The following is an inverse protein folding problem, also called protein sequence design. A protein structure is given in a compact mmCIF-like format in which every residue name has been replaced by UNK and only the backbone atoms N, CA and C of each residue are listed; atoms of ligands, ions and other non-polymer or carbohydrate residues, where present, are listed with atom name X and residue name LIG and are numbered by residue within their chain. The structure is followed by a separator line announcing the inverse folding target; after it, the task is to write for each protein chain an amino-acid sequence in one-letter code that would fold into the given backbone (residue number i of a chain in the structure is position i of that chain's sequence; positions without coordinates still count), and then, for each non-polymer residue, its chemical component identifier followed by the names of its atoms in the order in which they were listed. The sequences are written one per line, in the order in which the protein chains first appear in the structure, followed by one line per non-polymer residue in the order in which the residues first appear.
data_IF_143445288876
#
_entry.id   IF_143445288876
#
_cell.length_a   1.000
_cell.length_b   1.000
_cell.length_c   1.000
_cell.angle_alpha   90.00
_cell.angle_beta   90.00
_cell.angle_gamma   90.00
#
_symmetry.space_group_name_H-M   'P 1'
#
loop_
_entity.id
_entity.type
_entity.pdbx_description
1 polymer ?
#
# COMPACT_ATOMS: atom_id res chain seq x y z
N UNK A 1 -1.03 -16.91 -7.08
CA UNK A 1 -2.08 -15.67 -7.47
C UNK A 1 -1.87 -15.12 -6.30
N UNK A 2 -2.42 -13.52 -6.83
CA UNK A 2 -1.82 -12.25 -6.03
C UNK A 2 -3.09 -11.50 -5.70
N UNK A 3 -3.35 -10.48 -4.76
CA UNK A 3 -4.47 -9.73 -4.21
C UNK A 3 -5.40 -9.86 -3.33
N UNK A 4 -6.49 -10.20 -3.25
CA UNK A 4 -7.12 -10.37 -2.43
C UNK A 4 -8.82 -11.60 -3.06
N UNK A 5 -8.71 -12.66 -2.16
CA UNK A 5 -9.59 -13.73 -2.42
C UNK A 5 -10.49 -14.11 -1.36
N UNK A 6 -12.10 -13.87 -1.54
CA UNK A 6 -12.90 -14.38 -0.37
C UNK A 6 -13.12 -15.78 -1.25
N UNK A 7 -13.47 -16.87 -0.26
CA UNK A 7 -13.91 -17.99 -0.94
C UNK A 7 -14.81 -18.54 0.09
N UNK A 8 -16.09 -19.09 -0.46
CA UNK A 8 -16.73 -20.36 0.67
C UNK A 8 -16.13 -21.72 0.66
N UNK A 9 -16.28 -22.39 1.73
CA UNK A 9 -15.66 -23.77 1.99
C UNK A 9 -16.40 -24.28 2.70
N UNK A 10 -17.28 -25.27 2.33
CA UNK A 10 -18.19 -26.30 2.83
C UNK A 10 -17.44 -27.00 3.74
N UNK A 11 -17.79 -27.11 5.27
CA UNK A 11 -17.09 -27.91 5.93
C UNK A 11 -17.89 -28.97 6.29
N UNK A 12 -19.09 -29.27 6.54
CA UNK A 12 -19.90 -30.20 7.62
C UNK A 12 -20.54 -31.00 6.44
N UNK A 13 -20.81 -30.66 5.10
CA UNK A 13 -21.54 -31.28 3.71
C UNK A 13 -22.45 -31.22 4.07
N UNK A 14 -23.50 -31.24 5.21
CA UNK A 14 -24.56 -31.14 5.72
C UNK A 14 -25.64 -30.18 5.00
N UNK A 15 -25.11 -29.01 5.07
CA UNK A 15 -25.81 -27.86 5.23
C UNK A 15 -24.92 -26.69 4.05
N UNK A 16 -24.43 -27.42 2.95
CA UNK A 16 -23.61 -26.12 1.69
C UNK A 16 -24.49 -25.59 1.39
N UNK A 17 -23.86 -24.25 1.04
CA UNK A 17 -25.01 -23.25 0.49
C UNK A 17 -24.73 -23.91 -1.22
N UNK A 18 -25.50 -24.04 -1.62
CA UNK A 18 -26.28 -24.06 -3.30
C UNK A 18 -27.64 -24.99 -4.02
N UNK A 19 -27.65 -25.77 -4.45
CA UNK A 19 -28.40 -26.27 -4.97
C UNK A 19 -29.49 -27.15 -4.48
N UNK A 20 -27.91 -28.32 -3.83
CA UNK A 20 -28.77 -28.98 -2.79
C UNK A 20 -29.34 -29.08 -1.82
N UNK A 21 -29.21 -27.63 -0.94
CA UNK A 21 -29.28 -27.28 0.23
C UNK A 21 -30.35 -25.87 -0.44
N UNK A 22 -31.29 -25.32 -1.03
CA UNK A 22 -31.27 -24.28 -1.41
C UNK A 22 -32.27 -23.32 -0.40
N UNK A 23 -32.73 -23.80 0.85
CA UNK A 23 -32.87 -22.98 1.94
C UNK A 23 -31.91 -22.91 2.98
N UNK A 24 -30.59 -23.07 2.95
CA UNK A 24 -29.53 -22.57 3.60
C UNK A 24 -29.41 -21.61 2.87
N UNK A 25 -28.90 -21.03 4.63
CA UNK A 25 -28.88 -19.33 4.31
C UNK A 25 -27.62 -18.69 5.65
N UNK A 26 -27.26 -19.66 5.93
CA UNK A 26 -26.43 -19.33 6.95
C UNK A 26 -24.90 -20.18 6.12
N UNK A 27 -23.76 -18.77 6.16
CA UNK A 27 -22.62 -19.34 6.51
C UNK A 27 -21.92 -19.90 7.62
N UNK A 28 -20.95 -20.90 8.13
CA UNK A 28 -21.16 -21.37 9.34
C UNK A 28 -19.83 -20.39 9.61
N UNK A 29 -19.53 -20.87 11.05
CA UNK A 29 -18.30 -20.36 11.73
C UNK A 29 -17.15 -21.34 10.61
N UNK A 30 -16.16 -20.13 10.13
CA UNK A 30 -15.11 -20.70 9.67
C UNK A 30 -15.51 -21.20 7.97
N UNK A 31 -16.26 -21.31 7.38
CA UNK A 31 -16.72 -21.54 6.13
C UNK A 31 -16.29 -20.79 4.78
N UNK A 32 -16.22 -18.95 5.44
CA UNK A 32 -15.75 -18.03 4.69
C UNK A 32 -14.06 -17.86 4.85
N UNK A 33 -13.51 -17.88 3.98
CA UNK A 33 -12.27 -18.07 3.91
C UNK A 33 -11.87 -16.24 3.29
N UNK A 34 -11.24 -15.37 4.04
CA UNK A 34 -10.11 -14.64 3.30
C UNK A 34 -8.70 -14.43 3.22
N UNK A 35 -8.38 -14.49 1.86
CA UNK A 35 -7.14 -14.44 1.90
C UNK A 35 -6.12 -13.16 0.79
N UNK A 36 -5.15 -13.00 1.26
CA UNK A 36 -4.45 -11.75 0.64
C UNK A 36 -2.86 -12.00 0.61
N UNK A 37 -2.44 -11.70 -0.84
CA UNK A 37 -1.27 -12.37 -1.10
C UNK A 37 -0.40 -11.38 -1.75
N UNK A 38 0.26 -10.96 -1.64
CA UNK A 38 1.29 -9.13 -1.68
C UNK A 38 2.04 -9.61 -3.26
N UNK A 39 1.96 -8.55 -4.00
CA UNK A 39 2.58 -8.51 -5.23
C UNK A 39 3.69 -7.67 -5.68
N UNK A 40 4.90 -7.33 -6.40
CA UNK A 40 5.49 -6.84 -6.78
C UNK A 40 5.09 -5.22 -7.52
N UNK A 41 5.69 -4.49 -7.25
CA UNK A 41 5.49 -3.49 -8.04
C UNK A 41 6.95 -2.68 -8.10
N UNK A 42 6.95 -2.19 -9.10
CA UNK A 42 8.34 -1.63 -10.12
C UNK A 42 8.38 -0.58 -9.36
N UNK A 43 9.42 0.19 -8.64
CA UNK A 43 9.72 1.60 -8.77
C UNK A 43 9.53 2.41 -9.96
N UNK A 44 8.88 3.60 -10.02
CA UNK A 44 8.69 4.62 -10.95
C UNK A 44 9.75 4.69 -11.75
N UNK A 45 10.81 5.32 -10.52
CA UNK A 45 11.84 5.74 -10.82
C UNK A 45 12.84 4.92 -11.59
N UNK A 46 13.11 3.51 -10.92
CA UNK A 46 13.72 2.14 -11.89
C UNK A 46 13.72 2.14 -13.11
N UNK A 47 11.87 1.76 -13.89
CA UNK A 47 11.41 2.36 -14.73
C UNK A 47 11.81 3.24 -15.90
N UNK A 48 12.07 4.42 -15.23
CA UNK A 48 11.68 5.63 -16.21
C UNK A 48 13.24 5.94 -16.18
N UNK A 49 14.13 5.97 -15.35
CA UNK A 49 15.29 6.70 -15.91
C UNK A 49 16.43 5.27 -16.18
N UNK A 50 15.57 4.10 -16.16
CA UNK A 50 16.42 2.76 -17.26
C UNK A 50 17.47 2.11 -15.64
N UNK A 51 17.06 2.03 -14.30
CA UNK A 51 18.12 1.54 -13.40
C UNK A 51 18.49 0.16 -13.82
N UNK A 52 19.20 -0.52 -13.35
CA UNK A 52 19.59 -1.94 -13.26
C UNK A 52 19.84 -2.29 -11.60
N UNK A 53 20.47 -3.30 -10.83
CA UNK A 53 20.77 -3.91 -9.95
C UNK A 53 22.24 -3.46 -9.42
N UNK A 54 23.03 -2.73 -10.67
CA UNK A 54 24.28 -2.06 -10.77
C UNK A 54 24.58 -0.31 -10.70
N UNK A 55 22.99 0.16 -10.70
CA UNK A 55 22.85 1.76 -10.55
C UNK A 55 21.89 2.27 -9.40
N UNK A 56 20.76 1.18 -8.78
CA UNK A 56 19.81 1.88 -7.75
C UNK A 56 20.72 1.82 -6.47
N UNK A 57 20.24 2.72 -5.91
CA UNK A 57 20.83 3.30 -4.46
C UNK A 57 20.57 1.68 -3.59
N UNK A 58 21.60 1.05 -3.06
CA UNK A 58 21.88 -0.11 -2.07
C UNK A 58 20.03 0.38 -1.24
N UNK A 59 19.73 1.31 -0.85
CA UNK A 59 19.02 1.75 0.57
C UNK A 59 17.44 1.01 -0.25
N UNK A 60 17.01 1.00 -1.74
CA UNK A 60 15.98 0.78 -1.99
C UNK A 60 15.94 -0.92 -2.05
N UNK A 61 16.91 -1.71 -1.44
CA UNK A 61 17.05 -3.18 -1.21
C UNK A 61 16.20 -3.68 -2.36
N UNK A 62 16.53 -3.31 -3.83
CA UNK A 62 15.91 -3.68 -4.89
C UNK A 62 15.17 -2.78 -5.50
N UNK A 63 14.59 -3.41 -7.00
CA UNK A 63 13.88 -2.61 -8.04
C UNK A 63 12.51 -2.30 -7.47
N UNK A 64 11.99 -3.39 -6.83
CA UNK A 64 10.38 -3.52 -6.84
C UNK A 64 10.24 -3.12 -5.35
N UNK A 65 9.36 -2.76 -4.88
CA UNK A 65 8.41 -2.60 -3.30
C UNK A 65 6.92 -3.68 -3.41
N UNK A 66 6.55 -4.22 -2.33
CA UNK A 66 5.51 -4.97 -2.40
C UNK A 66 4.34 -4.32 -1.70
N UNK A 67 3.08 -4.32 -2.52
CA UNK A 67 1.64 -3.91 -2.28
C UNK A 67 1.09 -5.19 -2.02
N UNK A 68 0.10 -5.14 -1.11
CA UNK A 68 -0.65 -6.07 -0.38
C UNK A 68 -2.21 -5.49 -0.24
N UNK A 69 -3.21 -5.96 -1.03
CA UNK A 69 -4.90 -5.00 -0.27
C UNK A 69 -5.08 -5.99 0.90
N UNK A 70 -5.49 -4.90 1.62
CA UNK A 70 -6.32 -5.74 3.01
C UNK A 70 -7.98 -4.96 3.23
N UNK A 71 -8.71 -5.72 2.99
CA UNK A 71 -9.85 -5.49 2.65
C UNK A 71 -10.07 -4.82 1.91
N UNK A 72 -9.64 -4.44 0.37
CA UNK A 72 -10.12 -3.36 -0.64
C UNK A 72 -9.36 -2.41 -0.54
N UNK A 73 -8.20 -2.06 0.18
CA UNK A 73 -7.43 -1.10 0.68
C UNK A 73 -6.08 -1.68 0.64
N UNK A 74 -5.15 -0.77 -0.49
CA UNK A 74 -3.97 -0.84 -0.46
C UNK A 74 -2.82 -0.62 0.52
N UNK A 75 -2.10 -1.46 0.73
CA UNK A 75 -0.50 -0.80 1.77
C UNK A 75 0.54 -1.70 1.23
N UNK A 76 1.70 -0.87 1.43
CA UNK A 76 2.75 -0.99 0.96
C UNK A 76 3.33 -2.64 2.39
N UNK A 77 4.28 -3.82 1.85
CA UNK A 77 4.58 -4.51 2.93
C UNK A 77 5.97 -3.78 3.27
N UNK A 78 6.04 -3.86 4.74
CA UNK A 78 7.48 -3.48 5.14
C UNK A 78 8.25 -4.84 4.93
N UNK A 79 9.71 -5.03 4.64
CA UNK A 79 10.80 -6.30 4.64
C UNK A 79 10.04 -7.37 3.56
N UNK A 80 9.23 -7.00 2.40
CA UNK A 80 8.66 -8.10 2.01
C UNK A 80 7.66 -8.93 2.46
N UNK A 81 7.50 -8.39 4.06
CA UNK A 81 6.56 -9.41 4.64
C UNK A 81 5.03 -9.28 4.65
N UNK A 82 4.06 -9.78 4.28
CA UNK A 82 2.50 -9.48 3.74
C UNK A 82 2.25 -9.02 5.49
N UNK A 83 2.79 -9.88 6.44
CA UNK A 83 2.38 -9.42 8.01
C UNK A 83 2.60 -8.03 8.63
N UNK A 84 3.52 -7.66 7.98
CA UNK A 84 3.72 -5.94 8.64
C UNK A 84 3.50 -5.01 7.28
N UNK A 85 2.38 -4.25 7.72
CA UNK A 85 1.91 -3.33 6.82
C UNK A 85 1.93 -1.91 7.00
N UNK A 86 2.23 -0.88 5.74
CA UNK A 86 2.45 0.61 5.78
C UNK A 86 1.48 1.00 4.98
N UNK A 87 0.74 2.73 5.30
CA UNK A 87 0.57 3.12 4.51
C UNK A 87 1.08 3.98 3.45
N UNK A 88 0.42 3.67 2.29
CA UNK A 88 1.52 5.01 1.12
C UNK A 88 0.68 6.51 1.56
N UNK A 89 1.76 7.45 1.98
CA UNK A 89 1.58 8.62 1.98
C UNK A 89 1.27 9.01 0.59
N UNK A 90 2.03 9.12 -0.14
CA UNK A 90 2.85 9.92 -1.67
C UNK A 90 3.20 8.63 -2.54
N UNK A 91 2.45 8.58 -4.16
CA UNK A 91 3.63 8.09 -4.75
C UNK A 91 3.16 8.73 -6.10
N UNK A 92 4.09 9.52 -6.28
CA UNK A 92 4.34 10.26 -7.79
C UNK A 92 4.38 9.70 -8.98
N UNK A 93 3.40 10.05 -9.79
CA UNK A 93 3.18 9.57 -11.24
C UNK A 93 4.93 9.78 -12.15
N UNK A 94 5.40 9.03 -12.99
CA UNK A 94 5.84 9.22 -13.77
C UNK A 94 6.30 10.60 -14.47
N UNK A 95 4.74 11.34 -15.02
CA UNK A 95 5.09 12.35 -15.77
C UNK A 95 4.77 13.60 -14.38
N UNK A 96 4.85 13.27 -13.41
CA UNK A 96 4.50 14.29 -12.56
C UNK A 96 5.36 15.21 -11.93
N UNK A 97 6.05 16.43 -11.35
CA UNK A 97 6.89 17.42 -10.96
C UNK A 97 6.53 17.67 -10.21
N UNK A 98 7.42 18.12 -9.00
CA UNK A 98 7.26 19.18 -8.08
C UNK A 98 7.90 20.01 -8.25
N UNK A 99 8.50 21.65 -8.34
CA UNK A 99 9.08 22.76 -8.83
C UNK A 99 8.53 23.37 -7.05
N UNK A 100 9.92 23.72 -6.49
CA UNK A 100 9.81 23.74 -4.83
C UNK A 100 10.99 25.50 -5.05
N UNK A 101 10.63 26.34 -4.61
CA UNK A 101 11.90 27.56 -4.38
C UNK A 101 12.41 27.44 -3.02
N UNK A 102 13.46 28.13 -2.67
CA UNK A 102 14.02 28.48 -1.38
C UNK A 102 13.27 28.64 -0.28
N UNK A 103 13.25 28.33 0.64
CA UNK A 103 11.89 28.02 1.98
C UNK A 103 10.24 27.54 1.32
N UNK A 104 10.06 27.32 0.74
CA UNK A 104 9.00 26.74 -0.19
C UNK A 104 8.90 25.09 0.50
N UNK A 105 7.87 24.76 1.44
CA UNK A 105 7.65 23.37 1.90
C UNK A 105 6.84 22.53 0.88
N UNK A 106 6.86 21.70 0.49
CA UNK A 106 5.49 20.53 0.26
C UNK A 106 5.21 19.75 1.27
N UNK A 107 3.89 19.94 1.63
CA UNK A 107 3.08 18.75 2.50
C UNK A 107 2.85 17.60 1.39
N UNK A 108 3.74 16.35 1.84
CA UNK A 108 3.16 15.25 1.33
C UNK A 108 2.04 14.52 2.04
N UNK A 109 1.42 14.65 2.87
CA UNK A 109 0.57 14.43 3.66
C UNK A 109 0.74 13.17 4.96
N UNK A 110 -0.42 13.36 5.96
CA UNK A 110 0.05 12.99 6.73
C UNK A 110 1.06 13.22 7.98
N UNK A 111 1.02 14.79 8.28
CA UNK A 111 2.33 15.29 8.32
C UNK A 111 3.79 15.16 8.26
N UNK A 112 3.88 14.76 6.96
CA UNK A 112 5.33 14.73 6.38
C UNK A 112 5.01 15.85 5.07
N UNK A 113 6.72 16.29 5.74
CA UNK A 113 6.59 17.69 4.62
C UNK A 113 8.12 17.46 4.37
N UNK A 114 8.45 17.90 3.01
CA UNK A 114 9.60 18.23 2.61
C UNK A 114 9.99 19.44 2.26
N UNK A 115 10.98 20.46 2.60
CA UNK A 115 11.58 21.99 2.39
C UNK A 115 12.55 22.15 1.99
N UNK A 116 12.69 22.89 1.02
CA UNK A 116 13.80 23.23 0.18
C UNK A 116 14.36 24.49 1.05
N UNK A 117 15.33 24.06 1.82
CA UNK A 117 16.52 24.89 2.75
C UNK A 117 17.19 26.10 1.74
N UNK A 118 18.05 25.63 0.50
CA UNK A 118 18.79 26.63 -0.09
C UNK A 118 18.99 25.45 -1.03
N UNK A 119 19.23 26.51 -2.26
CA UNK A 119 19.79 26.22 -3.82
C UNK A 119 21.15 26.82 -3.71
N UNK A 120 22.11 26.09 -3.95
CA UNK A 120 23.36 26.71 -4.04
C UNK A 120 23.73 27.79 -5.29
N UNK A 121 24.99 28.86 -5.09
CA UNK A 121 25.06 29.92 -5.86
C UNK A 121 25.30 28.65 -7.57
N UNK A 122 25.99 28.23 -7.77
CA UNK A 122 26.12 27.26 -9.11
C UNK A 122 24.86 27.26 -9.65
N UNK A 123 23.46 27.06 -9.22
CA UNK A 123 22.60 26.33 -9.41
C UNK A 123 22.17 24.71 -9.70
N UNK A 124 23.53 23.98 -9.37
CA UNK A 124 23.73 22.46 -9.92
C UNK A 124 22.98 21.30 -8.54
N UNK A 125 23.18 22.21 -7.00
CA UNK A 125 23.05 21.80 -5.47
C UNK A 125 21.46 22.22 -5.08
N UNK A 126 20.86 21.61 -4.27
CA UNK A 126 19.95 21.90 -3.52
C UNK A 126 20.12 20.80 -1.96
N UNK A 127 19.66 21.64 -1.38
CA UNK A 127 19.87 21.26 0.33
C UNK A 127 18.11 21.73 0.51
N UNK A 128 17.76 19.84 1.15
CA UNK A 128 16.88 20.14 1.76
C UNK A 128 16.23 19.31 2.83
N UNK A 129 15.32 19.12 3.48
CA UNK A 129 15.27 18.25 4.56
C UNK A 129 13.48 17.74 4.63
N UNK A 130 13.25 16.24 5.34
CA UNK A 130 12.37 15.93 5.47
C UNK A 130 11.85 16.64 6.54
N UNK A 131 10.71 15.91 6.99
CA UNK A 131 9.98 16.17 8.26
C UNK A 131 8.69 15.59 8.36
N UNK A 132 8.61 15.18 9.99
CA UNK A 132 7.23 14.78 10.12
C UNK A 132 6.92 15.71 11.38
N UNK A 133 5.90 16.26 11.33
CA UNK A 133 4.99 16.93 12.32
C UNK A 133 5.86 18.93 13.07
N UNK A 134 6.41 18.75 11.73
CA UNK A 134 7.52 19.79 12.01
C UNK A 134 8.67 19.38 12.84
N UNK A 135 9.20 18.23 13.23
CA UNK A 135 10.69 17.90 13.68
C UNK A 135 11.18 16.95 12.24
N UNK A 136 12.59 17.69 11.72
CA UNK A 136 13.48 17.15 10.78
C UNK A 136 13.95 15.20 11.31
N UNK A 137 13.14 14.48 10.39
CA UNK A 137 13.91 13.41 10.04
C UNK A 137 15.08 12.82 9.95
N UNK A 138 15.23 13.86 8.13
CA UNK A 138 16.56 13.84 7.39
C UNK A 138 16.51 14.78 6.67
N UNK A 139 17.79 15.16 6.48
CA UNK A 139 18.68 16.34 5.26
C UNK A 139 19.28 16.04 4.18
N UNK A 140 19.46 16.53 3.61
CA UNK A 140 19.68 15.74 2.23
C UNK A 140 20.50 17.32 1.00
N UNK A 141 21.79 17.14 0.33
CA UNK A 141 22.49 18.00 -0.07
C UNK A 141 22.49 16.96 -1.69
N UNK A 142 21.74 17.44 -2.68
CA UNK A 142 21.77 16.38 -3.81
C UNK A 142 22.02 17.30 -5.06
N UNK A 143 23.02 16.97 -5.70
CA UNK A 143 23.73 17.36 -6.97
C UNK A 143 22.57 17.15 -8.18
N UNK A 144 22.53 18.02 -9.09
CA UNK A 144 21.91 17.75 -9.90
C UNK A 144 22.61 17.59 -11.14
N UNK A 145 23.54 17.93 -11.29
CA UNK A 145 24.49 17.67 -12.88
C UNK A 145 25.27 16.48 -12.53
N UNK A 146 25.32 15.69 -11.34
CA UNK A 146 25.99 14.50 -11.26
C UNK A 146 25.54 13.05 -12.25
N UNK A 147 25.74 11.99 -11.68
CA UNK A 147 25.12 10.80 -12.04
C UNK A 147 23.71 10.60 -11.49
N UNK A 148 22.78 9.66 -11.85
CA UNK A 148 21.45 9.44 -11.40
C UNK A 148 21.39 9.25 -10.12
N UNK A 149 22.39 8.30 -9.62
CA UNK A 149 22.90 8.01 -8.50
C UNK A 149 23.19 9.40 -7.32
N UNK A 150 23.46 10.13 -7.73
CA UNK A 150 23.66 11.07 -7.13
C UNK A 150 22.79 12.60 -6.90
N UNK A 151 21.84 12.17 -7.99
CA UNK A 151 20.08 12.70 -7.84
C UNK A 151 19.11 12.24 -7.37
N UNK A 152 19.30 10.82 -6.39
CA UNK A 152 18.43 10.40 -6.10
C UNK A 152 18.81 10.95 -4.22
N UNK A 153 17.53 10.50 -3.38
CA UNK A 153 17.68 10.97 -2.11
C UNK A 153 17.11 9.79 -1.63
N UNK A 154 17.16 9.28 -0.30
CA UNK A 154 16.78 8.14 0.06
C UNK A 154 16.42 8.45 1.56
N UNK A 155 15.64 7.92 2.57
CA UNK A 155 15.48 7.85 3.99
C UNK A 155 15.42 6.49 4.29
N UNK A 156 16.16 6.40 5.35
CA UNK A 156 15.49 4.70 5.88
C UNK A 156 15.34 4.89 7.56
N UNK A 157 15.23 3.85 8.36
CA UNK A 157 14.91 4.07 9.63
C UNK A 157 14.18 2.73 10.52
N UNK A 158 14.46 2.82 11.63
CA UNK A 158 14.09 1.10 12.26
C UNK A 158 12.56 1.52 12.43
N UNK A 159 11.68 0.61 12.00
CA UNK A 159 10.34 0.15 12.23
C UNK A 159 9.90 -1.16 11.65
N UNK A 160 8.95 -1.57 12.32
CA UNK A 160 8.25 -2.38 12.24
C UNK A 160 9.35 -3.80 12.89
N UNK A 161 9.50 -4.92 12.57
CA UNK A 161 10.20 -5.21 13.22
C UNK A 161 12.13 -5.80 12.70
N UNK A 162 12.47 -4.89 11.40
CA UNK A 162 13.64 -4.52 10.93
C UNK A 162 13.98 -3.55 11.29
N UNK A 163 15.07 -3.18 10.69
CA UNK A 163 15.87 -2.49 10.81
C UNK A 163 16.39 -1.41 9.35
N UNK A 164 16.94 -0.63 9.71
CA UNK A 164 17.49 0.18 7.55
C UNK A 164 16.38 0.08 6.95
N UNK A 165 14.94 0.05 7.29
CA UNK A 165 14.18 0.09 6.02
C UNK A 165 13.68 1.56 5.40
N UNK A 166 13.69 0.52 4.51
CA UNK A 166 13.51 2.44 3.41
C UNK A 166 11.89 2.97 3.51
N UNK A 167 11.78 4.20 3.64
CA UNK A 167 10.64 5.00 3.76
C UNK A 167 10.27 6.10 3.00
N UNK A 168 11.54 6.77 2.61
CA UNK A 168 11.00 7.83 1.52
C UNK A 168 12.27 7.61 0.57
N UNK A 169 11.88 7.98 -0.79
CA UNK A 169 12.50 8.37 -2.17
C UNK A 169 12.02 9.81 -2.65
N UNK A 170 12.94 10.24 -3.37
CA UNK A 170 12.61 11.10 -3.77
C UNK A 170 13.81 11.67 -4.99
N UNK A 171 13.96 11.90 -6.21
CA UNK A 171 14.62 12.15 -7.41
C UNK A 171 14.77 13.92 -7.15
N UNK A 172 16.05 14.28 -7.82
CA UNK A 172 16.23 15.93 -7.90
C UNK A 172 16.28 15.83 -9.76
N UNK A 173 15.15 15.86 -10.60
CA UNK A 173 15.61 15.76 -11.86
C UNK A 173 16.56 17.46 -12.59
N UNK A 174 16.41 18.44 -11.92
CA UNK A 174 17.14 19.95 -12.04
C UNK A 174 17.09 21.01 -10.97
N UNK A 175 17.62 21.21 -11.14
CA UNK A 175 18.17 22.34 -9.72
C UNK A 175 18.17 23.64 -10.86
N UNK A 176 18.03 24.95 -10.53
CA UNK A 176 17.66 26.15 -11.05
C UNK A 176 18.11 27.41 -10.62
N UNK A 177 19.20 28.34 -10.88
CA UNK A 177 19.41 29.28 -10.16
C UNK A 177 19.89 30.59 -11.06
N UNK A 178 19.49 31.72 -10.58
CA UNK A 178 19.09 33.05 -11.58
C UNK A 178 19.18 34.11 -10.51
N UNK A 179 19.73 35.40 -11.29
CA UNK A 179 19.31 36.88 -10.24
C UNK A 179 18.25 36.97 -9.54
N UNK A 180 16.46 36.38 -9.64
CA UNK A 180 15.64 36.59 -9.43
C UNK A 180 15.60 34.88 -9.23
N UNK A 181 15.62 34.36 -9.00
CA UNK A 181 14.79 33.12 -8.58
C UNK A 181 15.41 31.83 -8.51
N UNK A 182 15.62 30.88 -8.03
CA UNK A 182 16.23 29.79 -7.67
C UNK A 182 15.15 28.56 -7.26
N UNK A 183 14.90 27.12 -7.86
CA UNK A 183 14.08 26.36 -7.61
C UNK A 183 14.94 24.89 -7.67
N UNK A 184 14.31 23.56 -6.83
CA UNK A 184 14.62 22.35 -7.62
C UNK A 184 13.07 22.26 -7.88
N UNK A 185 13.53 20.71 -9.14
CA UNK A 185 12.51 19.87 -9.45
C UNK A 185 12.44 18.56 -9.23
N UNK A 186 11.46 18.29 -8.74
CA UNK A 186 11.61 16.55 -7.72
C UNK A 186 10.54 15.71 -8.11
N UNK A 187 10.60 14.48 -8.52
CA UNK A 187 10.69 13.33 -9.55
C UNK A 187 10.01 11.90 -8.68
N UNK A 188 9.68 11.60 -9.08
CA UNK A 188 9.73 9.71 -8.44
C UNK A 188 9.72 9.63 -7.03
N UNK A 189 8.68 10.95 -6.30
CA UNK A 189 8.22 10.87 -4.55
C UNK A 189 7.79 9.49 -4.27
N UNK A 190 8.12 9.29 -3.75
CA UNK A 190 7.83 7.92 -3.19
C UNK A 190 7.92 7.50 -1.73
N UNK A 191 6.46 7.50 -0.86
CA UNK A 191 6.79 7.79 0.91
C UNK A 191 5.77 6.68 1.42
N UNK A 192 6.28 6.16 2.63
CA UNK A 192 5.39 5.14 3.33
C UNK A 192 5.00 5.99 4.84
N UNK A 193 3.88 5.35 5.50
CA UNK A 193 4.17 6.49 6.89
C UNK A 193 4.96 4.95 7.94
N UNK A 194 6.27 5.35 8.17
CA UNK A 194 6.90 4.26 8.89
C UNK A 194 6.26 4.40 10.55
N UNK A 195 5.84 5.24 10.85
CA UNK A 195 5.73 5.75 12.74
C UNK A 195 3.72 4.71 12.99
N UNK A 196 2.98 4.35 11.77
CA UNK A 196 2.18 3.46 11.94
C UNK A 196 1.82 2.31 11.42
N UNK A 197 2.85 1.37 11.52
CA UNK A 197 2.53 0.27 10.80
C UNK A 197 1.75 -1.15 11.76
N UNK A 198 0.65 -1.31 10.87
CA UNK A 198 -0.28 -2.29 10.80
C UNK A 198 0.83 -4.17 11.04
N UNK A 199 1.06 -4.40 12.37
CA UNK A 199 1.42 -5.93 12.42
C UNK A 199 0.42 -6.90 12.49
N UNK A 200 0.12 -8.21 11.60
CA UNK A 200 -0.73 -9.07 11.83
C UNK A 200 -0.10 -10.27 12.26
N UNK A 201 -0.87 -10.56 13.51
CA UNK A 201 -0.60 -12.33 14.01
C UNK A 201 -1.53 -13.31 13.76
N UNK A 202 -1.59 -14.36 14.17
CA UNK A 202 -2.07 -15.61 14.01
C UNK A 202 -2.79 -15.08 15.19
N UNK A 203 -4.51 -15.14 15.19
CA UNK A 203 -5.09 -15.40 16.46
C UNK A 203 -6.05 -13.46 16.23
N UNK A 204 -5.37 -12.52 15.52
CA UNK A 204 -6.05 -11.43 15.92
C UNK A 204 -7.20 -11.30 14.58
N UNK A 205 -8.01 -10.91 14.91
CA UNK A 205 -9.94 -10.48 14.91
C UNK A 205 -9.48 -9.05 13.90
N UNK A 206 -10.45 -9.01 13.00
CA UNK A 206 -10.58 -8.01 12.03
C UNK A 206 -11.67 -7.89 11.36
N UNK A 207 -12.27 -6.93 11.32
CA UNK A 207 -13.94 -7.01 10.93
C UNK A 207 -15.03 -8.30 10.35
N UNK A 208 -14.58 -8.65 11.72
CA UNK A 208 -15.42 -10.48 11.80
C UNK A 208 -14.78 -11.40 11.51
N UNK A 209 -13.09 -11.69 11.06
CA UNK A 209 -12.27 -12.83 10.33
C UNK A 209 -11.55 -13.03 11.91
N UNK A 210 -11.37 -14.07 11.51
CA UNK A 210 -9.63 -14.22 12.64
C UNK A 210 -8.67 -14.63 11.95
N UNK A 211 -7.12 -14.27 11.90
CA UNK A 211 -6.07 -14.51 11.48
C UNK A 211 -5.74 -16.09 11.77
N UNK A 212 -5.80 -16.62 10.73
CA UNK A 212 -5.00 -18.17 10.75
C UNK A 212 -3.94 -18.64 10.18
N UNK A 213 -3.81 -18.03 9.52
CA UNK A 213 -2.10 -18.09 8.72
C UNK A 213 -1.67 -17.16 8.24
N UNK A 214 0.00 -16.86 9.04
CA UNK A 214 0.58 -15.70 8.81
C UNK A 214 2.11 -16.54 7.24
N UNK A 215 2.34 -15.06 6.55
CA UNK A 215 3.21 -16.07 6.05
C UNK A 215 3.84 -14.54 5.38
N UNK A 216 5.31 -14.64 5.16
CA UNK A 216 5.80 -13.61 4.18
C UNK A 216 4.99 -13.20 3.21
N UNK A 217 4.71 -14.66 2.02
CA UNK A 217 3.76 -13.90 0.84
C UNK A 217 2.29 -13.55 0.87
N UNK A 218 1.85 -14.04 1.97
CA UNK A 218 0.11 -13.59 2.34
C UNK A 218 -0.28 -13.73 3.63
N UNK A 219 -1.51 -13.54 3.59
CA UNK A 219 -2.47 -14.13 4.82
C UNK A 219 -3.60 -14.84 4.54
N UNK A 220 -3.76 -15.50 5.70
CA UNK A 220 -5.57 -16.21 5.30
C UNK A 220 -6.14 -15.98 6.87
N UNK A 221 -7.34 -15.69 6.69
CA UNK A 221 -8.53 -15.75 8.05
C UNK A 221 -9.63 -16.41 7.09
N UNK A 222 -10.29 -16.23 8.55
CA UNK A 222 -11.41 -17.14 8.47
C UNK A 222 -12.73 -16.28 9.22
N UNK A 223 -13.86 -16.83 8.78
CA UNK A 223 -15.07 -15.80 9.95
C UNK A 223 -15.30 -16.35 11.04
N UNK A 224 -15.13 -15.53 12.28
CA UNK A 224 -15.10 -16.18 13.53
C UNK A 224 -16.42 -16.67 14.06
N UNK A 225 -17.71 -16.16 13.15
CA UNK A 225 -18.64 -16.38 13.97
C UNK A 225 -19.80 -16.98 12.52
N UNK A 226 -21.01 -17.91 12.79
CA UNK A 226 -21.92 -17.89 11.78
C UNK A 226 -22.48 -16.30 10.74
N UNK A 227 -22.35 -16.34 9.89
CA UNK A 227 -23.19 -15.30 9.21
C UNK A 227 -24.38 -15.75 8.62
N UNK A 228 -25.60 -15.33 9.15
CA UNK A 228 -26.79 -15.61 8.26
C UNK A 228 -27.44 -14.08 7.71
N UNK A 229 -27.80 -14.99 6.25
CA UNK A 229 -27.76 -14.18 4.86
C UNK A 229 -29.48 -13.85 5.17
N UNK A 230 -29.88 -12.61 5.14
CA UNK A 230 -31.35 -12.31 4.72
C UNK A 230 -31.44 -12.27 3.25
N UNK A 231 -32.32 -13.51 3.21
CA UNK A 231 -32.82 -13.50 1.74
C UNK A 231 -33.60 -12.78 1.19
N UNK A 232 -34.55 -11.44 1.56
CA UNK A 232 -35.27 -10.55 1.19
C UNK A 232 -34.80 -9.85 0.04
N UNK A 233 -35.67 -9.50 -0.95
CA UNK A 233 -35.03 -9.10 -1.92
C UNK A 233 -34.19 -7.60 -2.10
N UNK A 234 -32.85 -7.40 -2.85
CA UNK A 234 -32.16 -6.19 -2.49
C UNK A 234 -31.13 -6.25 -1.17
N UNK A 235 -31.75 -7.26 -0.11
CA UNK A 235 -30.53 -7.18 0.84
C UNK A 235 -29.55 -6.97 0.79
N UNK A 236 -28.51 -5.94 1.43
CA UNK A 236 -27.27 -6.27 1.65
C UNK A 236 -27.05 -6.98 3.04
N UNK A 237 -26.30 -7.93 2.90
CA UNK A 237 -25.68 -8.73 4.33
C UNK A 237 -24.24 -8.65 4.41
N UNK A 238 -23.90 -7.39 4.92
CA UNK A 238 -22.59 -7.00 5.39
C UNK A 238 -22.13 -8.05 6.38
N UNK A 239 -20.91 -8.67 6.23
CA UNK A 239 -20.13 -9.56 6.78
C UNK A 239 -18.60 -8.63 7.09
N UNK A 240 -18.28 -7.69 7.06
CA UNK A 240 -17.21 -6.66 6.91
C UNK A 240 -17.83 -5.00 6.94
N UNK A 241 -17.25 -4.47 7.63
CA UNK A 241 -17.33 -2.40 7.77
C UNK A 241 -18.00 -1.95 5.80
N UNK A 242 -17.53 -3.01 4.82
CA UNK A 242 -18.06 -2.78 3.53
C UNK A 242 -18.49 -3.60 3.11
N UNK A 243 -17.60 -4.83 3.12
CA UNK A 243 -18.37 -6.21 2.37
C UNK A 243 -19.66 -6.44 2.27
N UNK A 244 -20.15 -7.05 1.53
CA UNK A 244 -21.87 -7.43 2.02
C UNK A 244 -22.23 -8.59 0.75
N UNK A 245 -23.02 -9.61 0.86
CA UNK A 245 -23.38 -10.62 0.08
C UNK A 245 -25.11 -9.52 -0.11
N UNK A 246 -25.16 -9.67 -1.24
CA UNK A 246 -26.60 -9.14 -1.77
C UNK A 246 -27.66 -10.34 -2.80
N UNK A 247 -28.89 -10.20 -2.51
CA UNK A 247 -29.60 -11.43 -2.54
C UNK A 247 -30.59 -10.74 -3.83
N UNK A 248 -30.97 -11.93 -4.48
CA UNK A 248 -31.40 -11.62 -5.65
C UNK A 248 -33.01 -11.71 -5.36
N UNK A 249 -33.55 -11.20 -6.49
CA UNK A 249 -35.44 -11.59 -6.47
C UNK A 249 -35.63 -12.86 -6.06
N UNK A 250 -36.18 -13.58 -4.87
CA UNK A 250 -36.97 -14.83 -4.67
C UNK A 250 -37.02 -15.60 -6.26
N UNK A 251 -36.25 -16.60 -6.06
CA UNK A 251 -36.47 -17.41 -7.46
C UNK A 251 -35.98 -17.29 -8.65
N UNK A 252 -34.86 -16.15 -8.47
CA UNK A 252 -33.78 -16.15 -9.38
C UNK A 252 -32.73 -16.23 -8.96
N UNK A 253 -32.07 -17.38 -8.76
CA UNK A 253 -31.14 -18.04 -8.74
C UNK A 253 -30.61 -18.49 -10.01
N UNK A 254 -29.62 -19.17 -9.72
CA UNK A 254 -28.60 -19.88 -11.00
C UNK A 254 -29.84 -20.75 -11.27
N UNK A 255 -30.78 -21.62 -11.43
CA UNK A 255 -31.46 -22.73 -11.38
C UNK A 255 -32.97 -22.56 -11.36
N UNK A 256 -33.16 -21.27 -11.40
CA UNK A 256 -35.04 -20.52 -11.24
C UNK A 256 -34.83 -20.98 -13.16
N UNK A 257 -36.73 -22.08 -12.72
CA UNK A 257 -37.52 -21.78 -14.04
C UNK A 257 -38.07 -20.65 -14.95
N UNK A 258 -37.50 -19.41 -14.07
CA UNK A 258 -38.04 -18.63 -14.66
C UNK A 258 -36.62 -17.51 -15.01
N UNK A 259 -35.80 -18.32 -15.12
CA UNK A 259 -34.53 -17.05 -15.72
C UNK A 259 -33.87 -16.58 -15.18
N UNK A 260 -32.79 -15.51 -15.74
CA UNK A 260 -32.49 -14.49 -15.70
C UNK A 260 -33.63 -13.32 -15.73
#
# INVERSE_FOLDING_TARGET
WWGERLQYVDKDGQDELGVNNPGNHVIGEGELLYSTRQFSNKYDLVSDLGLTASTIPPELGGMFYYKLPWFGKPYVTVENDASQLANIVITQGSSDKKVLKSGDVWDLGKGYSLTVNQVDVEGDKVWFSLSKNGEELESGIVNANGTVENQIFTATADFGDGTDQLYFITYVDSVFMSATDSFAVFKYTWLIDKDDILIIKNGDEYQGFEVIETSKDGIVLENSKSITLNLDKDKKNYFTDSWYFQTSDKGKGSTSPEGY
#
